data_IF_215271012308
#
_entry.id   IF_215271012308
#
_cell.length_a   1.000
_cell.length_b   1.000
_cell.length_c   1.000
_cell.angle_alpha   90.00
_cell.angle_beta   90.00
_cell.angle_gamma   90.00
#
_symmetry.space_group_name_H-M   'P 1'
#
loop_
_entity.id
_entity.type
_entity.pdbx_description
1 polymer ?
#
# COMPACT_ATOMS: atom_id res chain seq x y z
N UNK A 1 -6.12 8.19 -15.78
CA UNK A 1 -4.91 8.55 -16.27
C UNK A 1 -3.99 7.07 -15.26
N UNK A 2 -3.48 5.89 -16.27
CA UNK A 2 -2.47 4.99 -15.60
C UNK A 2 -0.78 5.64 -14.85
N UNK A 3 -0.78 5.65 -13.70
CA UNK A 3 0.86 5.91 -12.98
C UNK A 3 1.37 4.77 -12.44
N UNK A 4 2.46 4.09 -13.46
CA UNK A 4 2.80 3.03 -12.67
C UNK A 4 4.11 3.53 -11.40
N UNK A 5 3.37 2.91 -10.10
CA UNK A 5 4.92 3.41 -8.61
C UNK A 5 5.58 2.95 -8.79
N UNK A 6 5.61 1.84 -9.18
CA UNK A 6 6.88 0.93 -8.83
C UNK A 6 7.98 1.38 -9.83
N UNK A 7 7.24 1.53 -11.17
CA UNK A 7 8.52 2.40 -12.11
C UNK A 7 9.06 3.63 -11.65
N UNK A 8 7.89 4.79 -11.25
CA UNK A 8 8.85 5.87 -10.86
C UNK A 8 9.80 5.70 -9.76
N UNK A 9 9.60 4.83 -8.83
CA UNK A 9 10.29 4.72 -7.71
C UNK A 9 11.77 3.83 -8.18
N UNK A 10 11.57 3.17 -8.80
CA UNK A 10 12.87 2.81 -9.65
C UNK A 10 13.67 3.68 -10.32
N UNK A 11 13.25 4.37 -10.59
CA UNK A 11 13.89 5.23 -11.87
C UNK A 11 14.28 6.59 -10.95
N UNK A 12 13.87 6.77 -9.52
CA UNK A 12 14.57 7.17 -8.66
C UNK A 12 15.46 6.82 -7.85
N UNK A 13 15.42 5.56 -7.84
CA UNK A 13 16.70 4.56 -7.33
C UNK A 13 17.59 4.43 -8.78
N UNK A 14 17.88 4.34 -9.46
CA UNK A 14 18.76 4.70 -10.33
C UNK A 14 19.56 5.34 -10.62
N UNK A 15 18.98 6.56 -9.63
CA UNK A 15 19.90 7.66 -10.02
C UNK A 15 20.19 7.96 -8.80
N UNK A 16 20.89 6.69 -7.69
CA UNK A 16 21.02 6.88 -6.90
C UNK A 16 22.27 5.85 -6.65
N UNK A 17 22.85 6.13 -5.52
CA UNK A 17 24.04 4.85 -5.18
C UNK A 17 23.11 3.88 -4.33
N UNK A 18 24.01 2.56 -4.25
CA UNK A 18 23.22 1.38 -3.31
C UNK A 18 23.69 1.77 -1.95
N UNK A 19 24.20 2.41 -1.08
CA UNK A 19 25.13 3.38 -0.42
C UNK A 19 24.06 3.84 0.54
N UNK A 20 23.01 4.59 -0.55
CA UNK A 20 22.14 5.46 0.55
C UNK A 20 20.42 4.92 0.88
N UNK A 21 20.17 5.13 1.56
CA UNK A 21 18.58 5.03 2.05
C UNK A 21 17.35 5.66 0.97
N UNK A 22 16.83 5.25 0.49
CA UNK A 22 15.89 5.85 -0.32
C UNK A 22 14.66 5.80 0.10
N UNK A 23 13.70 6.58 0.01
CA UNK A 23 12.11 6.50 0.01
C UNK A 23 11.57 7.80 -0.89
N UNK A 24 10.00 7.32 -0.81
CA UNK A 24 9.48 8.15 -1.75
C UNK A 24 7.80 7.62 -1.33
N UNK A 25 6.67 8.95 -1.32
CA UNK A 25 5.46 8.59 -0.93
C UNK A 25 4.65 8.97 -2.39
N UNK A 26 3.53 8.38 -3.04
CA UNK A 26 2.39 8.45 -3.09
C UNK A 26 1.12 8.74 -2.80
N UNK A 27 0.82 10.10 -2.39
CA UNK A 27 -0.49 10.54 -1.80
C UNK A 27 -1.80 10.38 -2.66
N UNK A 28 -3.05 9.76 -2.63
CA UNK A 28 -4.60 9.83 -3.75
C UNK A 28 -4.99 10.87 -2.77
N UNK A 29 -5.91 11.65 -3.66
CA UNK A 29 -6.75 12.75 -3.66
C UNK A 29 -8.20 12.03 -2.80
N UNK A 30 -8.31 10.83 -3.24
CA UNK A 30 -9.35 10.32 -2.45
C UNK A 30 -9.07 8.78 -2.28
N UNK A 31 -9.46 7.96 -1.67
CA UNK A 31 -8.96 6.81 -1.12
C UNK A 31 -9.58 5.90 -2.54
N UNK A 32 -8.50 5.13 -3.11
CA UNK A 32 -8.94 4.20 -4.23
C UNK A 32 -9.44 2.77 -3.58
N UNK A 33 -9.89 2.43 -4.91
CA UNK A 33 -10.12 0.50 -4.52
C UNK A 33 -8.88 -0.05 -4.72
N UNK A 34 -8.47 -0.68 -4.17
CA UNK A 34 -7.26 -1.64 -4.05
C UNK A 34 -7.90 -2.91 -4.96
N UNK A 35 -7.31 -3.45 -6.32
CA UNK A 35 -7.96 -4.49 -6.93
C UNK A 35 -6.87 -5.32 -6.89
N UNK A 36 -6.58 -6.72 -6.67
CA UNK A 36 -5.35 -7.60 -6.96
C UNK A 36 -5.77 -8.14 -8.37
N UNK A 37 -5.13 -7.75 -9.23
CA UNK A 37 -4.74 -8.85 -10.86
C UNK A 37 -3.89 -9.53 -11.11
N UNK A 38 -3.62 -10.70 -11.72
CA UNK A 38 -2.62 -11.10 -12.37
C UNK A 38 -1.96 -10.62 -12.88
N UNK A 39 -1.89 -9.69 -14.29
CA UNK A 39 -1.52 -8.63 -14.85
C UNK A 39 -1.64 -7.33 -14.98
N UNK A 40 -1.10 -6.47 -16.15
CA UNK A 40 -1.55 -5.07 -16.12
C UNK A 40 -2.41 -5.07 -17.11
N UNK A 41 -2.68 -5.98 -18.08
CA UNK A 41 -3.03 -5.98 -19.04
C UNK A 41 -4.41 -6.34 -20.01
N UNK A 42 -5.04 -7.73 -18.93
CA UNK A 42 -6.52 -7.85 -18.24
C UNK A 42 -6.93 -7.39 -17.58
N UNK A 43 -6.57 -6.69 -16.55
CA UNK A 43 -6.72 -5.97 -15.01
C UNK A 43 -8.12 -7.05 -14.69
N UNK A 44 -7.75 -7.91 -14.55
CA UNK A 44 -8.79 -9.50 -14.66
C UNK A 44 -8.58 -9.51 -12.47
N UNK A 45 -9.66 -8.74 -12.05
CA UNK A 45 -9.71 -9.38 -10.53
C UNK A 45 -9.47 -10.37 -10.03
N UNK A 46 -8.84 -10.44 -8.75
CA UNK A 46 -8.65 -11.97 -8.20
C UNK A 46 -8.74 -11.63 -6.74
N UNK A 47 -9.38 -12.56 -6.69
CA UNK A 47 -10.48 -12.53 -5.30
C UNK A 47 -9.89 -13.19 -3.80
N UNK A 48 -8.91 -14.91 -4.55
CA UNK A 48 -8.02 -15.44 -3.60
C UNK A 48 -6.58 -15.27 -3.71
N UNK A 49 -6.05 -15.86 -2.75
CA UNK A 49 -4.71 -16.13 -2.78
C UNK A 49 -3.99 -16.69 -3.65
N UNK A 50 -4.39 -17.97 -3.31
CA UNK A 50 -4.07 -19.34 -4.54
C UNK A 50 -4.28 -18.80 -5.67
N UNK A 51 -5.19 -17.85 -6.60
CA UNK A 51 -4.91 -18.09 -7.67
C UNK A 51 -3.99 -16.98 -8.44
N UNK A 52 -3.08 -16.10 -7.39
CA UNK A 52 -1.93 -15.65 -7.78
C UNK A 52 -0.54 -16.56 -8.11
N UNK A 53 0.06 -16.01 -8.79
CA UNK A 53 1.58 -16.80 -9.27
C UNK A 53 2.14 -16.81 -7.74
N UNK A 54 3.48 -17.79 -8.14
CA UNK A 54 3.83 -18.23 -7.28
C UNK A 54 5.46 -18.43 -7.64
N UNK A 55 6.78 -18.52 -6.91
CA UNK A 55 7.41 -18.74 -7.36
C UNK A 55 7.87 -20.39 -7.01
N UNK A 56 8.62 -20.64 -8.16
CA UNK A 56 9.44 -21.75 -8.06
C UNK A 56 10.78 -21.84 -7.41
N UNK A 57 10.92 -22.67 -6.60
CA UNK A 57 12.62 -23.08 -5.71
C UNK A 57 12.79 -24.11 -6.36
N UNK A 58 14.26 -24.37 -6.36
CA UNK A 58 15.61 -25.33 -5.78
C UNK A 58 15.33 -25.57 -5.14
N UNK A 59 15.85 -27.26 -5.09
CA UNK A 59 16.24 -27.76 -3.84
C UNK A 59 17.02 -27.16 -3.07
N UNK A 60 18.28 -26.53 -3.20
CA UNK A 60 19.07 -25.85 -2.23
C UNK A 60 18.35 -24.64 -1.72
N UNK A 61 17.16 -23.63 -2.44
CA UNK A 61 16.57 -22.78 -1.82
C UNK A 61 15.39 -23.56 -0.81
N UNK A 62 14.35 -24.14 -1.42
CA UNK A 62 13.76 -25.09 -0.37
C UNK A 62 14.34 -25.77 0.87
N UNK A 63 15.85 -26.06 1.22
CA UNK A 63 16.53 -26.41 2.01
C UNK A 63 16.88 -25.36 3.41
N UNK A 64 17.01 -24.00 2.47
CA UNK A 64 17.05 -23.06 3.46
C UNK A 64 15.90 -22.35 4.20
N UNK A 65 14.77 -22.33 2.99
CA UNK A 65 13.46 -21.47 3.71
C UNK A 65 13.09 -22.87 4.82
N UNK A 66 12.95 -24.20 4.86
CA UNK A 66 12.97 -25.20 5.20
C UNK A 66 13.76 -24.58 7.08
N UNK A 67 15.16 -24.60 6.31
CA UNK A 67 15.80 -24.33 7.80
C UNK A 67 14.97 -23.32 8.50
N UNK A 68 14.27 -22.32 8.06
CA UNK A 68 13.75 -20.65 8.29
C UNK A 68 12.59 -21.37 8.87
N UNK A 69 11.41 -22.19 8.14
CA UNK A 69 10.47 -22.69 9.08
C UNK A 69 10.96 -23.20 10.57
N UNK A 70 11.66 -24.03 10.75
CA UNK A 70 12.14 -24.53 11.98
C UNK A 70 12.25 -23.85 12.75
N UNK A 71 13.16 -22.88 12.33
CA UNK A 71 13.65 -21.63 13.75
C UNK A 71 12.16 -20.58 13.47
N UNK A 72 11.56 -20.55 13.04
CA UNK A 72 9.99 -19.61 13.34
C UNK A 72 9.40 -20.14 14.16
N UNK A 73 8.84 -21.56 13.74
CA UNK A 73 8.27 -22.96 14.70
C UNK A 73 8.78 -22.59 16.06
N UNK A 74 10.18 -23.00 16.17
CA UNK A 74 10.99 -23.21 17.41
C UNK A 74 11.41 -22.19 18.37
N UNK A 75 10.70 -20.82 17.46
CA UNK A 75 10.19 -19.40 18.46
C UNK A 75 8.85 -18.93 18.65
N UNK A 76 7.81 -19.98 18.68
CA UNK A 76 6.71 -20.21 18.55
C UNK A 76 5.57 -19.30 17.67
N UNK A 77 6.52 -18.87 16.61
CA UNK A 77 5.86 -18.43 15.21
C UNK A 77 5.16 -19.34 14.37
N UNK A 78 4.51 -18.83 13.65
CA UNK A 78 3.83 -19.77 12.20
C UNK A 78 4.60 -19.02 11.33
N UNK A 79 4.41 -19.61 9.74
CA UNK A 79 4.79 -19.25 8.42
C UNK A 79 3.49 -18.82 8.14
N UNK A 80 3.21 -17.82 8.05
CA UNK A 80 2.01 -16.92 7.80
C UNK A 80 1.92 -16.84 5.86
N UNK A 81 1.02 -16.42 5.31
CA UNK A 81 0.57 -16.36 3.96
C UNK A 81 1.34 -14.86 3.64
N UNK A 82 1.88 -14.85 2.62
CA UNK A 82 2.32 -12.94 2.69
C UNK A 82 2.36 -12.79 0.92
N UNK A 83 2.55 -11.65 0.76
CA UNK A 83 2.63 -10.69 -0.83
C UNK A 83 3.87 -10.05 -1.03
N UNK A 84 4.28 -10.83 -2.28
CA UNK A 84 5.49 -9.62 -2.88
C UNK A 84 4.99 -9.21 -3.43
N UNK A 85 5.28 -7.66 -4.00
CA UNK A 85 4.75 -7.29 -5.06
C UNK A 85 5.52 -7.14 -6.11
N UNK A 86 4.70 -7.48 -7.06
CA UNK A 86 5.58 -7.28 -8.24
C UNK A 86 4.92 -6.08 -9.27
N UNK A 87 3.94 -5.12 -9.29
CA UNK A 87 3.84 -4.51 -10.20
C UNK A 87 2.55 -3.41 -9.37
N UNK A 88 2.11 -2.08 -9.11
CA UNK A 88 1.19 -1.59 -8.80
C UNK A 88 1.05 -0.15 -9.53
N UNK A 89 0.02 -0.19 -9.93
CA UNK A 89 -0.32 0.87 -11.09
C UNK A 89 -1.76 1.69 -10.50
N UNK A 90 -1.99 2.87 -10.58
CA UNK A 90 -3.03 3.67 -10.21
C UNK A 90 -3.68 4.91 -11.52
N UNK A 91 -4.54 4.53 -11.50
CA UNK A 91 -5.44 4.47 -12.35
C UNK A 91 -6.56 5.76 -12.26
N UNK A 92 -6.27 6.69 -12.39
CA UNK A 92 -7.18 8.22 -11.71
C UNK A 92 -7.94 8.61 -11.98
N UNK A 93 -8.51 7.77 -12.92
CA UNK A 93 -10.33 8.44 -13.60
C UNK A 93 -10.57 7.40 -13.03
N UNK A 94 -10.68 5.79 -12.72
CA UNK A 94 -11.25 4.98 -12.12
C UNK A 94 -11.22 4.82 -10.99
N UNK A 95 -10.38 6.00 -9.83
CA UNK A 95 -10.02 5.48 -8.84
C UNK A 95 -9.54 4.35 -8.28
N UNK A 96 -8.99 3.56 -8.96
CA UNK A 96 -8.40 1.90 -8.91
C UNK A 96 -7.06 2.06 -8.69
N UNK A 97 -6.12 1.53 -7.66
CA UNK A 97 -5.22 0.72 -7.60
C UNK A 97 -4.86 -0.66 -8.10
N UNK A 98 -4.61 -1.00 -9.13
CA UNK A 98 -4.54 -2.56 -9.49
C UNK A 98 -2.79 -2.86 -8.71
N UNK A 99 -2.93 -3.96 -7.93
CA UNK A 99 -1.80 -4.80 -7.31
C UNK A 99 -1.54 -6.25 -7.97
N UNK A 100 -0.40 -5.71 -9.05
CA UNK A 100 0.11 -7.69 -9.15
C UNK A 100 1.05 -7.67 -8.25
N UNK A 101 0.10 -9.09 -7.44
CA UNK A 101 1.46 -9.81 -6.74
C UNK A 101 1.73 -11.03 -6.57
N UNK A 102 3.08 -11.88 -6.49
CA UNK A 102 3.12 -13.14 -6.13
C UNK A 102 2.80 -13.49 -4.61
N UNK A 103 2.41 -15.12 -4.60
CA UNK A 103 1.91 -15.66 -3.23
C UNK A 103 3.69 -15.89 -2.79
N UNK A 104 3.57 -15.63 -1.48
CA UNK A 104 4.87 -15.98 -1.02
C UNK A 104 4.74 -16.57 1.17
N UNK A 105 5.54 -16.96 1.42
CA UNK A 105 5.72 -17.71 2.83
C UNK A 105 6.30 -16.66 3.41
N UNK A 106 6.05 -16.39 5.12
CA UNK A 106 7.13 -15.38 5.87
C UNK A 106 8.16 -16.10 6.13
N UNK A 107 8.63 -17.23 5.89
CA UNK A 107 9.29 -18.61 6.15
C UNK A 107 10.60 -17.74 4.57
N UNK A 108 10.05 -17.88 3.47
CA UNK A 108 10.60 -17.33 2.54
C UNK A 108 10.76 -15.00 2.63
N UNK A 109 9.99 -14.42 3.03
CA UNK A 109 10.94 -13.41 3.31
C UNK A 109 11.79 -13.09 4.24
N UNK A 110 11.68 -13.96 5.21
CA UNK A 110 12.67 -13.96 6.09
C UNK A 110 14.15 -14.63 5.67
N UNK A 111 13.84 -15.54 4.97
CA UNK A 111 15.25 -15.85 4.11
C UNK A 111 15.76 -15.29 3.06
N UNK A 112 15.03 -14.11 2.92
CA UNK A 112 15.42 -13.20 1.92
C UNK A 112 16.26 -11.50 2.59
N UNK A 113 15.85 -11.70 4.10
CA UNK A 113 16.06 -10.86 5.11
C UNK A 113 17.89 -11.27 5.53
N UNK A 114 18.50 -12.33 5.24
CA UNK A 114 19.47 -13.24 5.62
C UNK A 114 20.51 -12.84 5.15
N UNK A 115 21.99 -12.76 5.45
CA UNK A 115 23.08 -13.36 4.68
C UNK A 115 22.97 -14.26 4.06
N UNK A 116 23.86 -14.45 3.39
CA UNK A 116 24.29 -16.49 2.86
C UNK A 116 24.76 -16.86 4.15
N UNK A 117 25.78 -16.21 4.50
CA UNK A 117 26.13 -16.96 5.60
C UNK A 117 25.50 -17.21 6.82
N UNK A 118 24.28 -16.43 7.35
CA UNK A 118 23.29 -16.50 8.10
C UNK A 118 21.89 -17.52 7.89
N UNK A 119 21.90 -17.82 6.54
CA UNK A 119 20.81 -19.22 6.20
C UNK A 119 20.23 -18.37 5.09
N UNK A 120 20.38 -17.22 4.50
CA UNK A 120 19.71 -16.93 3.50
C UNK A 120 20.13 -17.16 2.06
N UNK A 121 19.55 -16.89 0.59
CA UNK A 121 20.01 -17.57 -0.70
C UNK A 121 21.39 -17.31 -0.76
N UNK A 122 21.36 -18.55 -1.82
CA UNK A 122 23.25 -18.46 -2.01
C UNK A 122 23.70 -17.34 -3.41
N UNK A 123 24.90 -16.91 -3.39
CA UNK A 123 24.89 -15.83 -4.16
C UNK A 123 24.25 -16.17 -5.72
N UNK A 124 24.65 -17.16 -6.33
CA UNK A 124 23.83 -17.58 -7.59
C UNK A 124 22.74 -18.20 -7.70
N UNK A 125 21.99 -17.75 -6.59
CA UNK A 125 20.23 -18.12 -6.54
C UNK A 125 19.74 -16.99 -7.30
N UNK A 126 18.73 -16.83 -7.75
CA UNK A 126 17.94 -16.13 -8.86
C UNK A 126 17.49 -15.47 -7.45
N UNK A 127 16.82 -15.54 -6.33
CA UNK A 127 16.34 -14.90 -5.21
C UNK A 127 16.98 -13.88 -4.44
N UNK A 128 18.79 -14.12 -4.78
CA UNK A 128 20.28 -13.09 -4.43
C UNK A 128 19.90 -12.09 -4.87
N UNK A 129 19.72 -12.13 -6.34
CA UNK A 129 19.79 -11.66 -7.40
C UNK A 129 18.53 -10.65 -7.46
N UNK A 130 17.74 -11.08 -7.29
CA UNK A 130 16.25 -10.26 -7.76
C UNK A 130 16.13 -9.26 -6.54
N UNK A 131 15.61 -8.27 -7.03
CA UNK A 131 14.93 -7.37 -5.89
C UNK A 131 13.27 -7.37 -5.99
N UNK A 132 13.11 -7.56 -4.44
CA UNK A 132 11.97 -8.04 -3.96
C UNK A 132 11.04 -6.71 -3.33
N UNK A 133 10.00 -6.37 -3.35
CA UNK A 133 8.89 -5.58 -2.93
C UNK A 133 8.31 -6.38 -1.70
N UNK A 134 8.75 -6.42 -0.59
CA UNK A 134 7.08 -6.75 0.42
C UNK A 134 6.36 -5.40 0.84
N UNK A 135 5.21 -5.83 0.93
CA UNK A 135 4.05 -4.86 1.69
C UNK A 135 3.50 -5.05 2.68
N UNK A 136 3.15 -4.07 3.50
CA UNK A 136 2.42 -3.71 4.78
C UNK A 136 1.69 -2.71 5.02
N UNK A 137 0.95 -2.17 6.23
CA UNK A 137 -0.05 -1.45 6.12
C UNK A 137 0.57 -0.98 7.55
N UNK A 138 0.54 0.78 7.40
CA UNK A 138 0.48 1.36 8.67
C UNK A 138 -0.81 2.20 8.84
N UNK A 139 -1.46 1.86 9.84
CA UNK A 139 -2.71 2.16 10.59
C UNK A 139 -2.50 3.38 11.85
N UNK A 140 -2.07 4.86 11.01
CA UNK A 140 -2.20 5.64 12.30
C UNK A 140 -3.07 6.39 12.47
N UNK A 141 -3.49 6.83 14.13
CA UNK A 141 -4.72 7.07 14.33
C UNK A 141 -4.64 8.67 13.87
N UNK A 142 -5.96 9.09 13.72
CA UNK A 142 -7.06 10.58 13.97
C UNK A 142 -7.84 10.94 14.83
N UNK A 143 -7.14 11.56 16.56
CA UNK A 143 -8.23 12.11 17.41
C UNK A 143 -9.02 13.13 16.62
N UNK A 144 -10.35 13.49 17.28
CA UNK A 144 -11.37 14.64 17.25
C UNK A 144 -10.50 16.06 16.87
N UNK A 145 -9.50 15.98 17.98
CA UNK A 145 -8.62 17.43 18.38
C UNK A 145 -7.44 17.49 17.33
N UNK A 146 -7.64 16.65 16.35
CA UNK A 146 -6.33 16.53 15.38
C UNK A 146 -5.08 16.36 15.91
N UNK A 147 -5.06 15.16 16.35
CA UNK A 147 -3.72 14.73 16.61
C UNK A 147 -3.64 13.42 16.33
N UNK A 148 -1.96 12.71 15.59
CA UNK A 148 -1.41 11.64 15.57
C UNK A 148 -0.50 11.11 16.66
N UNK A 149 -0.36 9.50 16.83
CA UNK A 149 0.26 9.10 17.97
C UNK A 149 1.05 8.08 17.24
N UNK A 150 2.48 8.16 18.06
CA UNK A 150 3.82 7.14 17.71
C UNK A 150 4.15 6.23 18.46
N UNK A 151 4.40 5.25 18.60
CA UNK A 151 4.51 4.18 19.69
C UNK A 151 6.03 3.76 19.53
N UNK A 152 6.79 3.78 20.52
CA UNK A 152 8.48 3.14 20.09
C UNK A 152 8.27 1.74 20.21
N UNK A 153 8.59 0.93 18.83
CA UNK A 153 8.81 -0.37 19.16
C UNK A 153 9.46 -1.55 19.83
N UNK A 154 8.81 -2.28 20.69
CA UNK A 154 9.82 -3.11 21.73
C UNK A 154 10.77 -3.73 20.57
N UNK A 155 10.84 -4.50 19.87
CA UNK A 155 11.62 -5.15 19.36
C UNK A 155 12.51 -3.88 18.24
N UNK A 156 14.00 -4.53 17.51
CA UNK A 156 14.73 -3.66 17.01
C UNK A 156 14.09 -3.66 15.46
N UNK A 157 14.68 -2.62 14.98
CA UNK A 157 15.26 -0.98 15.17
C UNK A 157 14.09 -0.62 16.06
N UNK A 158 14.46 -0.02 17.51
CA UNK A 158 13.84 0.87 18.07
C UNK A 158 13.44 2.19 17.24
N UNK A 159 12.17 1.99 16.69
CA UNK A 159 11.97 3.46 15.73
C UNK A 159 10.21 3.68 16.47
N UNK A 160 9.64 4.80 16.64
CA UNK A 160 8.32 5.38 16.64
C UNK A 160 7.19 4.40 15.25
N UNK A 161 6.82 4.21 16.04
CA UNK A 161 5.83 3.79 15.01
C UNK A 161 4.31 3.96 15.22
N UNK A 162 3.44 3.03 14.17
CA UNK A 162 2.24 3.06 14.50
C UNK A 162 1.22 1.74 13.91
N UNK A 163 0.60 1.08 14.72
CA UNK A 163 -0.53 -0.06 13.93
C UNK A 163 -0.16 -0.32 13.01
N UNK A 164 0.26 -1.55 12.93
CA UNK A 164 0.85 -2.01 11.45
C UNK A 164 1.11 -3.65 11.38
N UNK A 165 0.87 -4.20 10.21
CA UNK A 165 0.98 -5.49 9.55
C UNK A 165 1.62 -5.34 8.54
N UNK A 166 1.99 -6.89 8.35
CA UNK A 166 2.06 -7.74 7.15
C UNK A 166 0.80 -7.22 6.31
N UNK A 167 0.59 -7.57 5.06
CA UNK A 167 -0.47 -7.93 4.28
C UNK A 167 -0.42 -9.61 4.14
N UNK A 168 -1.06 -10.19 5.30
CA UNK A 168 -1.56 -11.35 5.25
C UNK A 168 -3.18 -11.39 4.98
N UNK A 169 -3.55 -12.28 4.02
CA UNK A 169 -4.83 -12.68 3.06
C UNK A 169 -5.51 -13.59 4.39
N UNK A 170 -6.70 -13.61 5.06
CA UNK A 170 -7.54 -13.74 6.03
C UNK A 170 -8.34 -14.94 5.11
N UNK A 171 -7.78 -16.14 5.55
CA UNK A 171 -8.93 -17.44 5.32
C UNK A 171 -8.25 -17.47 3.59
N UNK A 172 -7.19 -16.65 3.20
CA UNK A 172 -6.75 -17.06 1.82
C UNK A 172 -7.43 -15.82 0.82
N UNK A 173 -8.55 -14.99 1.39
CA UNK A 173 -9.12 -13.64 0.42
C UNK A 173 -8.02 -12.73 0.61
N UNK A 174 -8.49 -12.23 -0.64
CA UNK A 174 -7.55 -10.78 -1.08
C UNK A 174 -8.57 -9.94 -0.76
N UNK A 175 -9.86 -10.03 -1.14
CA UNK A 175 -11.55 -9.10 -1.12
C UNK A 175 -11.94 -9.85 0.15
N UNK A 176 -11.97 -10.07 1.67
CA UNK A 176 -12.53 -10.51 2.66
C UNK A 176 -14.02 -10.38 2.71
N UNK A 177 -14.26 -9.01 2.36
CA UNK A 177 -15.84 -8.95 2.27
C UNK A 177 -16.53 -8.62 1.22
N UNK A 178 -17.41 -9.31 0.68
CA UNK A 178 -18.42 -8.89 -0.58
C UNK A 178 -19.13 -7.73 -0.09
N UNK A 179 -18.87 -6.18 -0.13
CA UNK A 179 -19.28 -5.65 0.33
C UNK A 179 -18.10 -4.09 0.32
N UNK A 180 -17.12 -4.12 0.34
CA UNK A 180 -15.87 -3.07 0.05
C UNK A 180 -14.51 -2.93 0.47
N UNK A 181 -14.17 -3.63 1.08
CA UNK A 181 -13.35 -3.93 2.00
C UNK A 181 -12.08 -4.42 1.09
N UNK A 182 -11.10 -4.12 0.75
CA UNK A 182 -9.86 -5.00 0.22
C UNK A 182 -8.94 -5.16 1.62
N UNK A 183 -7.74 -6.24 0.86
CA UNK A 183 -6.62 -6.84 2.19
C UNK A 183 -5.95 -5.81 2.81
N UNK A 184 -6.22 -4.81 2.11
CA UNK A 184 -5.65 -3.26 2.74
C UNK A 184 -5.95 -2.90 3.73
N UNK A 185 -6.94 -2.51 3.77
CA UNK A 185 -7.72 -1.49 4.33
C UNK A 185 -8.67 -2.73 5.66
N UNK A 186 -8.60 -3.94 5.05
CA UNK A 186 -8.75 -4.69 6.24
C UNK A 186 -7.92 -5.34 7.16
N UNK A 187 -6.85 -5.15 7.08
CA UNK A 187 -5.37 -5.46 7.62
C UNK A 187 -5.29 -4.17 8.46
N UNK A 188 -4.91 -2.66 8.21
CA UNK A 188 -5.33 -2.09 8.30
C UNK A 188 -6.30 -1.36 9.68
N UNK A 189 -7.58 -1.59 9.47
CA UNK A 189 -8.47 -1.77 10.46
C UNK A 189 -7.96 -3.33 11.95
N UNK A 190 -8.07 -4.39 11.51
CA UNK A 190 -7.64 -5.54 12.53
C UNK A 190 -6.25 -4.85 13.12
N UNK A 191 -5.03 -4.26 12.32
CA UNK A 191 -3.78 -4.08 13.35
C UNK A 191 -4.32 -2.78 14.36
N UNK A 192 -5.46 -2.00 14.06
CA UNK A 192 -5.70 -0.96 14.39
C UNK A 192 -5.99 -1.65 15.98
N UNK A 193 -6.87 -2.81 15.65
CA UNK A 193 -7.94 -3.09 17.07
C UNK A 193 -7.10 -3.81 17.81
N UNK A 194 -5.88 -5.25 16.66
CA UNK A 194 -5.47 -5.96 17.81
C UNK A 194 -4.10 -5.32 18.50
N UNK A 195 -3.58 -4.30 17.93
CA UNK A 195 -2.29 -3.68 18.79
C UNK A 195 -3.06 -2.82 19.98
N UNK A 196 -4.29 -1.88 19.94
CA UNK A 196 -4.08 -0.66 20.63
C UNK A 196 -5.30 -1.04 21.26
N UNK A 197 -6.27 -1.10 20.23
CA UNK A 197 -7.92 -0.53 20.41
C UNK A 197 -8.59 -1.42 20.99
N UNK A 198 -7.94 -3.21 21.32
CA UNK A 198 -8.65 -4.30 22.08
C UNK A 198 -9.87 -4.84 20.55
N UNK A 199 -9.96 -6.38 20.35
CA UNK A 199 -11.15 -7.08 19.30
C UNK A 199 -12.13 -6.98 20.74
N UNK A 200 -13.75 -5.97 20.53
CA UNK A 200 -14.98 -7.04 21.24
C UNK A 200 -15.24 -8.47 20.83
N UNK A 201 -15.24 -8.99 19.86
CA UNK A 201 -15.10 -10.40 19.72
C UNK A 201 -14.50 -11.54 20.54
N UNK A 202 -13.06 -10.85 21.06
CA UNK A 202 -12.19 -11.81 21.25
C UNK A 202 -11.15 -11.56 22.41
N UNK A 203 -11.48 -10.27 23.25
CA UNK A 203 -11.58 -10.12 24.80
C UNK A 203 -12.10 -9.99 25.71
N UNK A 204 -11.60 -11.23 26.64
CA UNK A 204 -12.99 -11.81 27.75
C UNK A 204 -12.71 -10.92 29.00
N UNK A 205 -11.85 -10.18 29.03
CA UNK A 205 -12.26 -8.62 30.38
C UNK A 205 -13.45 -8.19 30.44
N UNK A 206 -14.77 -8.09 31.05
CA UNK A 206 -15.71 -7.40 30.70
C UNK A 206 -15.39 -6.41 30.90
N UNK A 207 -14.47 -5.66 32.13
CA UNK A 207 -13.91 -4.43 33.19
C UNK A 207 -13.17 -3.75 32.26
N UNK A 208 -12.40 -4.55 31.39
CA UNK A 208 -11.15 -3.36 30.59
C UNK A 208 -12.41 -2.91 29.18
N UNK A 209 -13.26 -3.78 28.74
CA UNK A 209 -14.18 -3.37 27.69
C UNK A 209 -15.09 -2.44 27.83
N UNK A 210 -15.60 -2.09 29.21
CA UNK A 210 -16.59 -0.94 29.43
C UNK A 210 -16.27 0.39 29.77
N UNK A 211 -14.77 0.09 30.08
CA UNK A 211 -14.50 1.53 30.50
C UNK A 211 -13.26 2.39 29.88
N UNK A 212 -12.69 1.70 28.80
CA UNK A 212 -11.47 2.64 27.76
C UNK A 212 -12.08 2.26 26.36
N UNK A 213 -12.35 1.15 25.83
CA UNK A 213 -12.15 0.83 24.60
C UNK A 213 -13.73 0.41 24.04
N UNK A 214 -15.07 0.25 24.69
CA UNK A 214 -16.68 -0.03 24.10
C UNK A 214 -17.11 0.98 23.68
N UNK A 215 -16.20 2.49 23.76
CA UNK A 215 -16.52 3.74 23.09
C UNK A 215 -15.88 4.54 22.10
N UNK A 216 -14.60 3.80 21.92
CA UNK A 216 -14.13 4.07 20.69
C UNK A 216 -14.22 3.59 19.25
N UNK A 217 -15.06 4.33 18.99
CA UNK A 217 -15.82 4.72 17.66
C UNK A 217 -14.72 4.44 16.39
N UNK A 218 -14.40 3.53 15.45
CA UNK A 218 -13.14 3.75 14.48
C UNK A 218 -14.02 3.91 13.41
N UNK A 219 -13.72 4.77 12.74
CA UNK A 219 -14.25 5.06 11.27
C UNK A 219 -13.37 4.35 10.33
N UNK A 220 -14.14 3.34 9.55
CA UNK A 220 -13.18 2.49 8.48
C UNK A 220 -12.32 3.27 7.64
N UNK A 221 -10.83 3.00 7.82
CA UNK A 221 -9.75 3.46 7.10
C UNK A 221 -9.66 3.20 5.86
N UNK A 222 -9.66 4.26 4.64
CA UNK A 222 -9.14 4.75 3.80
C UNK A 222 -7.72 4.53 2.87
N UNK A 223 -7.11 3.77 2.37
CA UNK A 223 -5.54 3.80 1.93
C UNK A 223 -5.77 5.40 1.57
N UNK A 224 -4.83 6.34 2.07
CA UNK A 224 -4.87 7.44 2.13
C UNK A 224 -2.95 7.35 0.92
N UNK A 225 -2.14 7.19 1.12
CA UNK A 225 -0.74 6.92 0.40
C UNK A 225 -0.10 5.58 0.62
N UNK A 226 1.24 5.67 -0.59
CA UNK A 226 1.67 4.60 -0.41
C UNK A 226 3.05 5.18 -0.23
N UNK A 227 3.72 4.41 0.60
CA UNK A 227 5.35 5.27 0.80
C UNK A 227 5.86 3.64 0.65
N UNK A 228 6.96 3.96 -0.19
CA UNK A 228 8.49 2.81 -0.47
C UNK A 228 9.53 3.59 -0.57
N UNK A 229 10.10 2.24 0.52
CA UNK A 229 12.00 2.63 1.23
C UNK A 229 12.48 1.39 0.78
N UNK A 230 13.98 1.82 0.13
CA UNK A 230 15.02 0.99 0.34
C UNK A 230 15.89 0.69 1.16
N UNK A 231 16.42 0.31 2.37
CA UNK A 231 17.26 0.58 3.34
C UNK A 231 18.56 0.01 2.43
N UNK A 232 19.55 0.96 2.83
CA UNK A 232 21.08 1.27 2.41
C UNK A 232 21.71 -0.71 2.03
N UNK A 233 21.84 -0.45 1.13
CA UNK A 233 22.80 -1.81 0.80
C UNK A 233 21.76 -3.35 1.01
N UNK A 234 20.31 -2.85 0.86
CA UNK A 234 19.16 -3.67 1.18
C UNK A 234 18.73 -3.95 -0.39
N UNK A 235 18.75 -5.18 -0.93
CA UNK A 235 17.91 -5.60 -2.15
C UNK A 235 16.19 -5.80 -1.81
N UNK A 236 16.04 -5.73 -0.49
CA UNK A 236 14.40 -5.35 -0.38
C UNK A 236 13.64 -3.81 -0.85
N UNK A 237 12.71 -3.55 -1.70
CA UNK A 237 12.01 -2.54 -1.46
C UNK A 237 10.59 -3.16 -0.08
N UNK A 238 10.40 -2.01 0.72
CA UNK A 238 9.63 -1.87 1.66
C UNK A 238 8.13 -1.03 1.42
N UNK A 239 7.04 -1.93 0.73
CA UNK A 239 6.13 -0.68 0.52
C UNK A 239 4.91 -0.82 1.56
N UNK A 240 4.73 0.49 2.34
CA UNK A 240 4.12 0.33 3.37
C UNK A 240 2.67 1.44 2.81
N UNK A 241 1.59 0.41 3.13
CA UNK A 241 0.31 1.23 2.42
C UNK A 241 -0.26 1.96 4.02
N UNK A 242 -0.45 3.56 3.82
CA UNK A 242 -1.40 4.05 4.94
C UNK A 242 -2.32 4.61 5.05
N UNK A 243 -2.87 3.52 5.43
CA UNK A 243 -4.52 3.71 6.13
C UNK A 243 -4.98 4.51 7.11
N UNK A 244 -4.94 5.75 7.31
CA UNK A 244 -5.46 6.42 8.23
C UNK A 244 -6.27 6.27 9.38
N UNK A 245 -6.43 6.09 10.38
CA UNK A 245 -7.82 5.38 11.31
C UNK A 245 -8.07 6.59 12.22
N UNK A 246 -9.55 7.07 11.68
CA UNK A 246 -10.49 8.43 12.52
C UNK A 246 -11.07 7.73 13.39
N UNK A 247 -10.58 7.84 15.17
CA UNK A 247 -11.37 7.91 16.02
C UNK A 247 -11.92 9.23 16.71
N UNK A 248 -13.60 8.67 17.37
CA UNK A 248 -14.28 9.64 17.95
C UNK A 248 -13.71 9.41 19.35
N UNK A 249 -12.43 10.50 19.79
CA UNK A 249 -12.08 10.36 20.75
C UNK A 249 -10.94 11.80 20.90
N UNK A 250 -10.52 12.49 21.86
CA UNK A 250 -9.54 13.32 21.84
C UNK A 250 -8.42 12.67 22.39
N UNK A 251 -7.30 13.50 22.42
CA UNK A 251 -5.94 13.14 22.56
C UNK A 251 -6.01 13.03 23.87
N UNK A 252 -6.43 13.30 25.19
CA UNK A 252 -6.26 12.90 26.16
C UNK A 252 -6.41 11.35 26.52
N UNK A 253 -7.88 11.06 25.85
CA UNK A 253 -8.40 9.77 25.85
C UNK A 253 -7.60 8.89 25.17
N UNK A 254 -6.97 8.79 24.43
CA UNK A 254 -5.71 8.07 23.27
C UNK A 254 -4.78 8.10 24.31
N UNK A 255 -4.52 9.21 24.98
CA UNK A 255 -3.09 8.95 25.29
C UNK A 255 -3.29 7.89 26.62
N UNK A 256 -4.47 8.04 27.53
CA UNK A 256 -4.59 6.91 28.50
C UNK A 256 -4.89 5.49 27.89
N UNK A 257 -5.46 5.49 26.78
CA UNK A 257 -5.70 4.07 25.96
C UNK A 257 -3.89 3.28 25.88
N UNK A 258 -3.31 4.16 25.10
CA UNK A 258 -2.03 3.86 25.08
C UNK A 258 -1.21 3.61 26.41
N UNK A 259 -1.42 4.29 27.27
CA UNK A 259 -0.80 4.27 28.43
C UNK A 259 -1.38 2.67 28.88
N UNK A 260 -2.64 2.28 29.20
CA UNK A 260 -2.90 1.09 29.62
C UNK A 260 -3.57 0.50 28.14
N UNK A 261 -2.69 0.16 27.56
CA UNK A 261 -2.92 -0.77 26.19
C UNK A 261 -2.93 -2.37 27.08
N UNK A 262 -3.66 -3.05 26.75
CA UNK A 262 -3.83 -4.61 26.87
C UNK A 262 -4.62 -5.21 25.60
N UNK A 263 -4.44 -4.32 24.45
CA UNK A 263 -5.15 -5.15 23.33
C UNK A 263 -3.51 -6.36 23.18
N UNK A 264 -4.28 -7.82 21.99
CA UNK A 264 -3.95 -8.69 22.21
C UNK A 264 -2.39 -9.00 21.94
N UNK A 265 -1.55 -7.54 20.79
CA UNK A 265 -0.26 -7.12 20.29
C UNK A 265 0.21 -6.27 21.27
N UNK A 266 -0.28 -5.61 21.97
CA UNK A 266 0.14 -4.14 22.64
C UNK A 266 1.44 -4.57 23.21
N UNK A 267 2.16 -5.95 23.20
CA UNK A 267 3.69 -6.45 23.98
C UNK A 267 4.39 -5.85 22.67
N UNK A 268 4.01 -5.52 21.50
CA UNK A 268 4.83 -5.08 20.41
C UNK A 268 5.53 -3.69 21.00
N UNK A 269 4.90 -2.97 21.56
CA UNK A 269 5.12 -1.35 21.97
C UNK A 269 5.52 -0.93 23.14
N UNK A 270 6.58 -0.45 23.34
CA UNK A 270 6.49 0.63 24.81
C UNK A 270 5.63 1.25 25.29
N UNK A 271 4.54 0.83 26.19
CA UNK A 271 3.46 1.93 26.61
C UNK A 271 3.78 3.13 27.09
N UNK A 272 5.06 3.33 27.94
CA UNK A 272 5.75 4.30 28.61
C UNK A 272 6.17 5.40 26.95
N UNK A 273 6.51 5.36 25.56
CA UNK A 273 7.15 5.85 25.07
C UNK A 273 6.32 6.01 24.06
N UNK A 274 5.91 6.91 24.25
CA UNK A 274 5.12 7.55 23.14
C UNK A 274 4.99 8.91 22.64
N UNK A 275 4.61 9.60 21.12
CA UNK A 275 4.98 10.95 21.12
C UNK A 275 3.52 11.04 20.54
N UNK A 276 2.53 11.97 20.92
CA UNK A 276 1.77 12.45 20.32
C UNK A 276 1.88 14.38 19.34
N UNK A 277 1.67 13.96 18.27
CA UNK A 277 1.81 15.26 16.71
C UNK A 277 0.50 16.00 16.54
N UNK A 278 0.45 17.15 16.91
CA UNK A 278 -0.76 17.90 16.09
C UNK A 278 -0.74 17.41 15.08
N UNK A 279 -1.94 18.15 14.37
CA UNK A 279 -2.13 17.76 12.98
C UNK A 279 -2.32 18.90 12.51
N UNK A 280 -2.67 20.06 12.91
CA UNK A 280 -3.59 21.42 12.89
C UNK A 280 -2.32 22.56 12.46
N UNK A 281 -2.64 23.13 11.16
CA UNK A 281 -1.46 24.19 10.63
C UNK A 281 -0.99 25.21 11.80
N UNK A 282 -1.78 25.44 12.40
CA UNK A 282 -1.76 26.43 13.44
C UNK A 282 -0.79 25.80 14.71
N UNK A 283 -0.47 24.41 15.17
CA UNK A 283 0.34 24.07 16.23
C UNK A 283 1.99 23.76 15.58
N UNK A 284 2.06 24.14 14.22
CA UNK A 284 3.01 23.62 13.40
C UNK A 284 3.88 23.63 14.06
N UNK A 285 4.57 24.75 15.04
CA UNK A 285 5.83 24.86 15.77
C UNK A 285 6.17 24.18 17.00
N UNK A 286 5.24 23.87 17.18
CA UNK A 286 4.71 22.65 18.16
C UNK A 286 5.17 21.03 17.61
N UNK A 287 4.47 20.78 16.40
CA UNK A 287 4.69 19.50 15.85
C UNK A 287 6.45 19.25 15.44
N UNK A 288 6.71 20.50 14.97
CA UNK A 288 8.00 20.24 14.68
C UNK A 288 8.95 19.92 15.99
N UNK A 289 8.55 20.77 16.88
CA UNK A 289 9.72 21.01 18.48
C UNK A 289 9.53 19.21 18.52
N UNK A 290 8.08 18.84 19.15
CA UNK A 290 8.33 17.20 19.04
C UNK A 290 8.94 16.50 18.16
N UNK A 291 8.98 16.88 17.00
CA UNK A 291 9.28 15.80 15.79
C UNK A 291 11.29 16.02 15.79
N UNK A 292 11.45 17.33 16.20
CA UNK A 292 13.19 17.35 16.33
C UNK A 292 13.45 16.82 17.27
N UNK A 293 12.73 15.91 18.54
CA UNK A 293 13.36 15.70 19.89
C UNK A 293 13.38 14.12 19.31
N UNK A 294 12.54 13.61 18.85
CA UNK A 294 12.74 12.60 18.25
C UNK A 294 14.21 11.61 17.29
N UNK A 295 15.20 10.54 17.81
CA UNK A 295 15.99 10.07 17.43
C UNK A 295 15.28 10.27 15.87
N UNK A 296 16.46 10.44 14.60
CA UNK A 296 16.53 10.66 13.48
C UNK A 296 16.78 8.87 13.02
N UNK A 297 16.91 8.32 13.54
CA UNK A 297 16.46 6.83 12.97
C UNK A 297 15.08 6.06 13.08
N UNK A 298 14.98 6.17 11.56
CA UNK A 298 13.44 5.55 11.58
C UNK A 298 12.46 6.94 11.35
N UNK A 299 13.42 7.93 10.81
CA UNK A 299 12.30 9.22 10.81
C UNK A 299 11.48 9.02 9.07
N UNK A 300 12.49 7.73 8.22
CA UNK A 300 11.17 7.56 7.14
C UNK A 300 10.33 6.99 7.38
N UNK A 301 9.79 6.30 9.03
CA UNK A 301 8.33 5.55 8.84
C UNK A 301 7.76 6.48 9.48
N UNK A 302 8.08 7.57 9.92
CA UNK A 302 7.41 8.28 10.76
C UNK A 302 6.94 9.60 9.72
N UNK A 303 7.83 9.77 9.11
CA UNK A 303 7.03 11.62 7.88
C UNK A 303 6.12 10.99 7.08
N UNK A 304 6.06 10.35 6.24
CA UNK A 304 5.57 9.69 5.53
C UNK A 304 4.05 9.66 6.12
N UNK A 305 3.65 9.09 7.25
CA UNK A 305 2.39 8.99 8.06
C UNK A 305 2.13 10.82 8.40
N UNK A 306 3.31 11.45 9.04
CA UNK A 306 2.76 12.94 9.48
C UNK A 306 2.48 13.82 8.59
N UNK A 307 2.84 12.95 7.36
CA UNK A 307 2.01 14.00 5.95
C UNK A 307 0.89 13.73 5.51
N UNK A 308 0.36 12.36 5.81
CA UNK A 308 -0.43 12.11 5.13
C UNK A 308 -2.15 12.39 6.25
N UNK A 309 -1.41 12.43 7.51
CA UNK A 309 -2.50 12.63 8.39
C UNK A 309 -3.17 13.51 8.64
N UNK A 310 -1.93 14.68 8.42
CA UNK A 310 -1.86 16.67 8.15
C UNK A 310 -2.85 16.79 7.33
N UNK A 311 -2.66 16.07 6.27
CA UNK A 311 -3.51 16.78 4.61
C UNK A 311 -4.90 16.18 5.46
N UNK A 312 -5.17 14.94 5.98
CA UNK A 312 -6.60 14.48 6.22
C UNK A 312 -6.87 15.20 7.41
N UNK A 313 -6.46 15.66 8.87
CA UNK A 313 -6.70 16.80 9.17
C UNK A 313 -7.02 18.28 9.10
N UNK A 314 -6.33 18.55 7.85
CA UNK A 314 -6.43 20.31 6.95
C UNK A 314 -6.63 19.90 5.97
N UNK A 315 -7.79 19.26 5.33
CA UNK A 315 -7.94 19.60 3.59
C UNK A 315 -7.42 20.91 2.97
N UNK A 316 -8.11 21.72 3.42
CA UNK A 316 -7.61 23.38 3.07
C UNK A 316 -6.13 23.63 3.11
N UNK A 317 -5.54 23.22 3.73
CA UNK A 317 -4.14 23.84 4.31
C UNK A 317 -2.82 22.81 3.74
N UNK A 318 -2.35 22.55 2.62
CA UNK A 318 -1.14 21.98 1.62
C UNK A 318 0.07 22.08 2.48
N UNK A 319 -0.04 22.81 4.33
CA UNK A 319 1.16 22.80 4.30
C UNK A 319 2.04 22.49 5.41
N UNK A 320 1.89 21.06 5.57
CA UNK A 320 3.21 20.56 5.52
C UNK A 320 4.65 20.63 4.17
N UNK A 321 5.09 21.23 4.43
CA UNK A 321 6.40 21.01 2.74
C UNK A 321 6.26 19.79 2.39
N UNK A 322 6.31 19.69 1.43
CA UNK A 322 6.83 18.35 0.26
C UNK A 322 8.13 18.38 0.13
N UNK A 323 8.68 18.47 1.32
CA UNK A 323 10.11 18.74 1.59
C UNK A 323 10.38 18.62 3.17
N UNK A 324 10.70 17.38 4.15
CA UNK A 324 10.88 17.93 5.14
C UNK A 324 12.62 19.32 5.50
N UNK A 325 12.25 19.32 6.63
CA UNK A 325 13.61 20.42 6.81
C UNK A 325 14.92 19.94 7.37
N UNK A 326 15.87 20.00 6.71
CA UNK A 326 17.04 20.09 7.20
C UNK A 326 18.43 19.14 6.17
N UNK A 327 17.74 19.13 5.34
CA UNK A 327 18.69 18.70 3.74
C UNK A 327 17.59 19.03 2.53
N UNK A 328 18.24 20.10 1.54
CA UNK A 328 18.06 19.91 -0.16
C UNK A 328 18.11 18.61 -0.44
N UNK A 329 17.67 17.33 -0.03
CA UNK A 329 17.64 15.74 -0.73
C UNK A 329 17.18 16.00 -1.81
N UNK A 330 17.02 16.06 -2.92
CA UNK A 330 17.10 15.70 -4.38
C UNK A 330 15.67 14.75 -4.20
N UNK A 331 15.12 14.40 -3.54
CA UNK A 331 15.02 12.70 -2.93
C UNK A 331 13.52 12.77 -2.70
N UNK A 332 12.77 14.02 -1.92
CA UNK A 332 11.47 13.91 -1.93
C UNK A 332 10.53 14.43 -3.51
N UNK A 333 10.11 14.16 -4.35
CA UNK A 333 9.55 14.00 -5.01
C UNK A 333 7.83 13.45 -4.85
N UNK A 334 7.06 14.21 -4.54
CA UNK A 334 5.81 14.04 -3.98
C UNK A 334 5.06 13.67 -5.95
N UNK A 335 4.64 12.39 -6.50
CA UNK A 335 4.37 12.41 -7.52
C UNK A 335 3.40 13.29 -7.52
N UNK A 336 2.83 13.63 -7.36
CA UNK A 336 1.48 14.26 -6.86
C UNK A 336 1.65 15.71 -7.31
N UNK A 337 3.23 15.90 -7.65
CA UNK A 337 3.87 17.46 -7.84
C UNK A 337 4.24 17.52 -9.10
N UNK A 338 4.58 16.39 -9.70
CA UNK A 338 4.87 15.91 -11.18
C UNK A 338 3.66 16.86 -11.94
N UNK A 339 3.75 18.08 -12.16
CA UNK A 339 3.49 19.03 -13.38
C UNK A 339 4.17 18.13 -14.24
N UNK A 340 3.42 16.98 -15.28
CA UNK A 340 4.22 16.57 -16.49
C UNK A 340 5.58 17.32 -16.79
N UNK A 341 6.55 16.87 -15.98
CA UNK A 341 7.73 16.51 -16.98
C UNK A 341 7.52 15.11 -17.82
N UNK A 342 6.90 15.22 -19.06
CA UNK A 342 6.91 14.31 -19.90
C UNK A 342 7.93 13.98 -20.48
N UNK A 343 8.16 12.71 -19.99
CA UNK A 343 9.34 11.96 -20.89
C UNK A 343 7.99 11.17 -21.61
N UNK A 344 7.35 11.87 -22.42
CA UNK A 344 7.09 11.09 -24.08
C UNK A 344 8.33 10.41 -24.15
N UNK A 345 8.05 9.00 -24.03
CA UNK A 345 9.24 8.31 -24.62
C UNK A 345 8.35 8.67 -26.15
N UNK A 346 9.46 9.54 -27.29
CA UNK A 346 8.92 9.83 -28.11
C UNK A 346 8.70 8.21 -28.75
N UNK A 347 7.58 7.65 -29.12
CA UNK A 347 6.82 6.96 -29.85
C UNK A 347 8.42 7.19 -31.45
N UNK A 348 8.76 6.62 -31.90
CA UNK A 348 9.77 6.55 -33.06
C UNK A 348 8.36 6.87 -34.69
N UNK A 349 8.60 7.58 -35.57
CA UNK A 349 7.96 7.96 -36.30
C UNK A 349 7.36 6.71 -37.30
N UNK A 350 7.96 5.46 -36.96
CA UNK A 350 7.21 3.93 -36.67
C UNK A 350 6.15 3.83 -36.14
N UNK A 351 6.38 3.56 -34.89
CA UNK A 351 5.22 3.81 -34.12
C UNK A 351 4.57 4.77 -33.94
N UNK A 352 4.37 5.83 -34.30
CA UNK A 352 3.39 6.84 -34.39
C UNK A 352 2.72 6.58 -35.47
N UNK A 353 3.02 5.93 -36.98
CA UNK A 353 2.73 5.60 -37.76
C UNK A 353 1.95 4.43 -37.58
N UNK A 354 2.55 3.56 -36.93
CA UNK A 354 1.87 2.25 -36.62
C UNK A 354 0.04 2.34 -36.05
N UNK A 355 0.27 3.55 -34.88
CA UNK A 355 -0.81 3.64 -34.30
C UNK A 355 -1.72 3.89 -34.71
N UNK A 356 -1.13 4.92 -35.65
CA UNK A 356 -2.25 5.87 -36.43
C UNK A 356 -2.87 4.90 -37.42
N UNK A 357 -2.27 3.79 -37.94
CA UNK A 357 -3.01 2.59 -38.85
C UNK A 357 -3.81 2.19 -37.98
N UNK A 358 -3.75 1.78 -36.91
CA UNK A 358 -4.27 1.04 -36.34
C UNK A 358 -5.70 1.34 -35.73
N UNK A 359 -5.83 2.94 -35.37
CA UNK A 359 -6.79 3.67 -35.32
C UNK A 359 -7.47 3.95 -36.32
N UNK A 360 -6.66 4.23 -37.81
CA UNK A 360 -7.51 4.07 -38.96
C UNK A 360 -8.52 2.71 -39.41
N UNK A 361 -7.37 1.78 -39.06
CA UNK A 361 -8.42 0.01 -39.41
C UNK A 361 -9.62 0.09 -38.36
N UNK A 362 -9.40 0.63 -37.45
CA UNK A 362 -10.47 0.30 -35.85
C UNK A 362 -11.78 1.24 -36.32
N UNK A 363 -11.64 2.50 -36.73
CA UNK A 363 -12.48 3.20 -37.05
C UNK A 363 -13.25 3.21 -38.69
N UNK A 364 -12.57 1.92 -39.53
CA UNK A 364 -13.10 1.56 -41.03
C UNK A 364 -13.85 0.51 -40.76
N UNK A 365 -13.49 -0.38 -39.79
CA UNK A 365 -14.42 -1.78 -39.34
C UNK A 365 -15.56 -1.34 -38.51
N UNK A 366 -15.38 -0.08 -37.63
CA UNK A 366 -16.79 0.49 -37.43
C UNK A 366 -18.04 0.82 -38.21
N UNK A 367 -17.19 1.88 -38.93
CA UNK A 367 -17.73 2.35 -40.23
C UNK A 367 -18.39 1.49 -41.38
N UNK A 368 -17.66 0.14 -41.45
CA UNK A 368 -18.05 -0.89 -42.08
C UNK A 368 -19.38 -1.53 -41.50
N UNK A 369 -19.77 -1.76 -40.28
CA UNK A 369 -20.28 -2.43 -39.70
C UNK A 369 -21.41 -1.29 -39.56
N UNK A 370 -21.37 0.23 -39.04
CA UNK A 370 -22.29 1.16 -39.42
C UNK A 370 -23.07 0.90 -40.77
N UNK A 371 -22.51 1.03 -41.45
CA UNK A 371 -23.11 0.62 -43.24
C UNK A 371 -23.77 -0.60 -43.52
N UNK A 372 -23.44 -1.42 -42.74
CA UNK A 372 -23.89 -2.71 -42.67
C UNK A 372 -25.21 -2.95 -42.09
N UNK A 373 -25.79 -2.21 -40.98
CA UNK A 373 -26.67 -2.14 -39.92
C UNK A 373 -27.89 -1.27 -41.29
N UNK A 374 -27.21 -0.31 -41.84
CA UNK A 374 -28.07 0.98 -42.74
C UNK A 374 -28.31 0.03 -44.09
N UNK A 375 -27.70 -0.80 -44.95
CA UNK A 375 -28.43 -1.19 -46.46
C UNK A 375 -29.35 -2.70 -45.41
N UNK A 376 -29.02 -3.14 -44.78
CA UNK A 376 -29.88 -4.21 -43.91
C UNK A 376 -31.38 -3.49 -43.34
N UNK A 377 -31.50 -2.40 -42.99
CA UNK A 377 -32.63 -1.15 -42.93
C UNK A 377 -32.92 -0.97 -44.09
N UNK A 378 -32.59 -0.80 -45.06
CA UNK A 378 -32.82 -0.75 -46.40
C UNK A 378 -33.34 -1.77 -47.21
N UNK A 379 -33.06 -2.56 -46.93
CA UNK A 379 -33.51 -3.83 -47.76
C UNK A 379 -35.08 -4.04 -47.19
N UNK A 380 -34.99 -4.25 -45.40
CA UNK A 380 -36.85 -4.24 -44.80
C UNK A 380 -37.40 -3.21 -44.81
N UNK A 381 -36.95 -2.04 -45.20
CA UNK A 381 -37.91 -1.23 -46.08
C UNK A 381 -38.63 -1.40 -46.87
N UNK A 382 -37.63 -1.53 -48.29
CA UNK A 382 -38.28 -2.11 -49.80
C UNK A 382 -38.63 -3.34 -49.33
N UNK A 383 -38.69 -4.38 -48.99
CA UNK A 383 -39.50 -5.63 -48.62
C UNK A 383 -40.77 -5.12 -48.29
N UNK A 384 -40.95 -4.11 -46.86
CA UNK A 384 -42.01 -4.03 -46.43
C UNK A 384 -42.65 -2.78 -47.50
N UNK A 385 -42.58 -1.67 -48.57
CA UNK A 385 -42.84 -1.18 -49.48
C UNK A 385 -43.42 -2.21 -50.43
N UNK A 386 -43.10 -3.06 -50.93
CA UNK A 386 -43.12 -4.04 -52.12
C UNK A 386 -44.41 -5.06 -51.76
N UNK A 387 -44.55 -5.12 -50.26
CA UNK A 387 -45.90 -6.25 -49.66
C UNK A 387 -47.09 -5.32 -49.20
N UNK A 388 -46.85 -4.15 -48.96
CA UNK A 388 -47.94 -3.08 -49.65
C UNK A 388 -48.51 -2.84 -50.49
N UNK A 389 -47.34 -2.60 -51.63
CA UNK A 389 -47.98 -2.42 -52.64
C UNK A 389 -48.79 -3.88 -53.44
N UNK A 390 -48.33 -4.86 -53.10
CA UNK A 390 -48.78 -6.35 -53.55
C UNK A 390 -50.32 -7.00 -52.68
N UNK A 391 -50.25 -6.64 -51.68
CA UNK A 391 -51.41 -6.35 -50.83
C UNK A 391 -52.59 -6.08 -51.58
#
# INVERSE_FOLDING_TARGET
MFINLLTAFNTNLSSKSTEEDVQTSFNFEHPPAVVFVRDLEKLEKINHYDQLNEYTFSEKDKKKIHNTIEAIEKSGGYDGNQLLIGNLSYDSESNKLYVVATRAKYSFIRTLQKSPQDGGFDPDSIFYKKMFCTAGVRAPFITEDDYTFFMMRTRPPKVYSVAAGLLEPPKGRLHPEDGGDDLVTYVAYHEALEEFLGDPKHDKDPLYDQLLHARVKIEQPGLSAIAMRRAENSVRIEIEFICPVKINCNKAKMELIIANNKAKDAYEHVSTQSISVPLNSSKRNQATDILSQVPEVGKFVRDPIVAVTSMLANPASRFFPRVLPGKLTTEFVPISTLRSTVQRTLMTAEETALLRFFKLEAGIRDLKAELGVIKSAEEAVNKRIVTEITS
#
